data_IF_196210123898
#
_entry.id   IF_196210123898
#
_cell.length_a   1.000
_cell.length_b   1.000
_cell.length_c   1.000
_cell.angle_alpha   90.00
_cell.angle_beta   90.00
_cell.angle_gamma   90.00
#
_symmetry.space_group_name_H-M   'P 1'
#
loop_
_entity.id
_entity.type
_entity.pdbx_description
1 polymer ?
#
# COMPACT_ATOMS: atom_id res chain seq x y z
N UNK A 1 10.49 3.61 -14.87
CA UNK A 1 10.78 2.89 -13.41
C UNK A 1 11.03 1.90 -13.50
N UNK A 2 12.29 1.02 -12.65
CA UNK A 2 12.31 -0.39 -12.37
C UNK A 2 11.17 -0.81 -11.98
N UNK A 3 10.91 -2.14 -11.68
CA UNK A 3 9.72 -3.01 -10.86
C UNK A 3 10.42 -2.19 -9.36
N UNK A 4 11.84 -2.56 -9.38
CA UNK A 4 12.11 -2.73 -8.09
C UNK A 4 11.60 -1.34 -6.92
N UNK A 5 11.98 -0.21 -8.35
CA UNK A 5 11.71 1.40 -7.42
C UNK A 5 10.26 1.60 -7.29
N UNK A 6 9.36 1.05 -8.21
CA UNK A 6 7.91 1.05 -8.24
C UNK A 6 7.63 0.21 -7.02
N UNK A 7 7.88 -0.88 -6.64
CA UNK A 7 7.66 -1.39 -5.75
C UNK A 7 8.00 -1.10 -4.26
N UNK A 8 8.98 -0.35 -4.44
CA UNK A 8 9.24 -0.05 -3.14
C UNK A 8 8.99 1.75 -2.53
N UNK A 9 8.99 2.34 -3.51
CA UNK A 9 7.45 3.15 -3.30
C UNK A 9 6.44 2.99 -2.84
N UNK A 10 5.69 2.36 -3.43
CA UNK A 10 4.09 1.90 -3.56
C UNK A 10 4.12 1.24 -2.45
N UNK A 11 5.19 -0.15 -1.78
CA UNK A 11 5.29 -0.30 -0.42
C UNK A 11 5.01 0.27 0.70
N UNK A 12 6.26 1.38 0.43
CA UNK A 12 6.67 2.69 1.52
C UNK A 12 4.98 3.22 1.78
N UNK A 13 4.37 4.29 0.65
CA UNK A 13 3.02 4.29 0.91
C UNK A 13 2.13 3.88 1.23
N UNK A 14 1.80 2.50 0.90
CA UNK A 14 1.03 1.67 1.97
C UNK A 14 1.10 1.50 3.45
N UNK A 15 2.38 1.17 3.35
CA UNK A 15 3.13 0.89 4.84
C UNK A 15 2.53 2.22 5.78
N UNK A 16 2.86 3.23 4.69
CA UNK A 16 2.53 5.04 5.38
C UNK A 16 1.07 5.25 6.15
N UNK A 17 0.14 4.83 4.92
CA UNK A 17 -1.58 4.92 5.02
C UNK A 17 -1.74 4.23 6.19
N UNK A 18 -1.06 2.78 6.18
CA UNK A 18 -1.75 1.50 7.35
C UNK A 18 -1.34 2.22 8.99
N UNK A 19 -0.05 2.85 8.82
CA UNK A 19 0.76 3.09 10.30
C UNK A 19 0.17 4.37 10.30
N UNK A 20 -0.26 5.45 9.42
CA UNK A 20 -0.74 6.59 9.56
C UNK A 20 -2.40 6.66 9.61
N UNK A 21 -2.80 5.80 9.42
CA UNK A 21 -4.52 5.48 9.46
C UNK A 21 -4.52 4.98 10.83
N UNK A 22 -3.49 3.85 11.51
CA UNK A 22 -4.01 3.18 12.60
C UNK A 22 -3.34 4.53 13.90
N UNK A 23 -2.21 5.16 13.64
CA UNK A 23 -1.65 6.27 14.57
C UNK A 23 -3.25 7.37 14.92
N UNK A 24 -4.07 7.57 13.77
CA UNK A 24 -4.94 8.95 13.70
C UNK A 24 -6.29 7.85 13.56
N UNK A 25 -6.30 6.84 14.51
CA UNK A 25 -7.91 6.19 14.31
C UNK A 25 -9.06 6.90 15.06
N UNK A 26 -8.65 7.86 15.81
CA UNK A 26 -9.64 8.75 16.18
C UNK A 26 -10.47 9.69 15.79
N UNK A 27 -9.53 10.24 14.06
CA UNK A 27 -9.98 10.77 13.28
C UNK A 27 -11.25 10.26 12.67
N UNK A 28 -12.11 11.29 12.01
CA UNK A 28 -12.85 10.81 10.87
C UNK A 28 -12.28 10.52 9.76
N UNK A 29 -12.12 9.68 9.07
CA UNK A 29 -11.03 9.00 7.83
C UNK A 29 -10.00 8.12 8.34
N UNK A 30 -9.65 7.69 9.18
CA UNK A 30 -8.78 7.11 9.30
C UNK A 30 -8.89 5.37 8.99
N UNK A 31 -10.18 4.77 8.97
CA UNK A 31 -10.58 3.55 8.13
C UNK A 31 -10.63 3.82 6.61
N UNK A 32 -10.62 4.74 6.42
CA UNK A 32 -10.68 5.20 4.73
C UNK A 32 -9.03 4.85 4.43
N UNK A 33 -8.34 5.42 4.94
CA UNK A 33 -6.90 5.83 4.65
C UNK A 33 -6.02 3.69 5.51
N UNK A 34 -6.55 3.34 6.22
CA UNK A 34 -5.86 2.07 6.40
C UNK A 34 -6.32 1.43 5.36
N UNK A 35 -7.77 1.03 4.67
CA UNK A 35 -8.81 0.16 3.52
C UNK A 35 -7.93 0.68 2.48
N UNK A 36 -7.47 1.66 2.37
CA UNK A 36 -6.53 2.45 0.85
C UNK A 36 -4.86 1.60 0.99
N UNK A 37 -5.00 1.53 2.05
CA UNK A 37 -3.02 1.07 2.29
C UNK A 37 -3.02 -0.05 1.58
N UNK A 38 -4.35 -1.13 2.66
CA UNK A 38 -4.39 -2.55 2.36
C UNK A 38 -4.89 -2.82 0.81
N UNK A 39 -5.39 -1.87 -0.02
CA UNK A 39 -5.98 -2.81 -0.88
C UNK A 39 -4.71 -2.27 -1.99
N UNK A 40 -4.02 -0.96 -1.52
CA UNK A 40 -2.40 -0.27 -2.70
C UNK A 40 -1.50 -1.89 -2.10
N UNK A 41 -1.32 -2.18 -1.05
CA UNK A 41 -0.58 -3.53 -0.85
C UNK A 41 -1.33 -5.03 -1.90
N UNK A 42 -2.52 -5.11 -1.59
CA UNK A 42 -3.38 -6.50 -2.68
C UNK A 42 -2.85 -6.07 -4.28
N UNK A 43 -3.20 -5.10 -4.92
CA UNK A 43 -2.91 -4.44 -6.27
C UNK A 43 -1.50 -4.62 -6.60
N UNK A 44 -0.26 -4.11 -5.16
CA UNK A 44 1.28 -4.62 -5.51
C UNK A 44 1.30 -5.82 -5.47
N UNK A 45 1.36 -6.95 -4.31
CA UNK A 45 1.43 -8.33 -4.27
C UNK A 45 1.16 -8.77 -5.74
N UNK A 46 -0.57 -8.21 -6.13
CA UNK A 46 -1.06 -9.39 -7.08
C UNK A 46 -0.15 -8.41 -8.87
N UNK A 47 0.24 -7.42 -8.91
CA UNK A 47 1.21 -7.00 -9.53
C UNK A 47 2.89 -7.58 -9.81
N UNK A 48 3.15 -7.71 -8.66
CA UNK A 48 4.85 -8.38 -8.43
C UNK A 48 4.25 -9.95 -8.88
N UNK A 49 3.18 -10.66 -8.48
CA UNK A 49 3.84 -12.08 -9.21
C UNK A 49 3.22 -11.83 -10.41
N UNK A 50 2.26 -11.38 -11.46
CA UNK A 50 2.31 -11.07 -12.82
C UNK A 50 3.36 -10.99 -13.42
N UNK A 51 3.90 -9.92 -12.73
CA UNK A 51 5.70 -9.83 -13.38
C UNK A 51 6.57 -10.62 -13.18
N UNK A 52 6.56 -11.12 -12.02
CA UNK A 52 6.93 -12.74 -11.98
C UNK A 52 6.83 -14.11 -13.02
N UNK A 53 5.36 -14.02 -13.02
CA UNK A 53 4.91 -15.35 -14.17
C UNK A 53 5.31 -14.59 -15.63
N UNK A 54 5.50 -13.65 -15.93
CA UNK A 54 5.95 -13.42 -17.39
C UNK A 54 7.47 -13.08 -17.56
#
# INVERSE_FOLDING_TARGET
>A
MTLFNFNLIAGSVAVLLLVGGYAFRERKGSDVAMVIGVFGLVVLILNTIVSAAS
#
